data_IF_012467839105
#
_entry.id   IF_012467839105
#
_cell.length_a   1.000
_cell.length_b   1.000
_cell.length_c   1.000
_cell.angle_alpha   90.00
_cell.angle_beta   90.00
_cell.angle_gamma   90.00
#
_symmetry.space_group_name_H-M   'P 1'
#
loop_
_entity.id
_entity.type
_entity.pdbx_description
1 polymer ?
#
# COMPACT_ATOMS: atom_id res chain seq x y z
N UNK A 1 -16.66 12.54 -9.29
CA UNK A 1 -16.55 12.00 -7.78
C UNK A 1 -15.60 11.85 -7.13
N UNK A 2 -15.19 11.82 -5.99
CA UNK A 2 -14.84 12.13 -4.63
C UNK A 2 -15.34 10.61 -4.17
N UNK A 3 -15.76 10.11 -4.34
CA UNK A 3 -16.48 9.19 -3.59
C UNK A 3 -15.63 7.95 -4.27
N UNK A 4 -14.49 7.71 -4.14
CA UNK A 4 -13.97 6.07 -4.17
C UNK A 4 -14.50 5.06 -4.27
N UNK A 5 -15.10 4.67 -3.34
CA UNK A 5 -15.44 3.00 -3.12
C UNK A 5 -16.59 3.32 -4.09
N UNK A 6 -17.65 4.29 -4.09
CA UNK A 6 -19.06 4.35 -5.17
C UNK A 6 -18.15 3.70 -6.78
N UNK A 7 -17.51 4.88 -7.03
CA UNK A 7 -16.66 4.66 -8.43
C UNK A 7 -16.59 3.21 -8.51
N UNK A 8 -15.45 2.41 -7.43
CA UNK A 8 -15.10 0.92 -7.87
C UNK A 8 -16.31 0.06 -7.88
N UNK A 9 -17.03 0.64 -7.32
CA UNK A 9 -18.39 -0.77 -7.00
C UNK A 9 -19.33 -0.61 -8.47
N UNK A 10 -19.39 0.90 -8.72
CA UNK A 10 -20.65 0.68 -9.75
C UNK A 10 -19.98 1.34 -11.20
N UNK A 11 -18.81 1.54 -11.49
CA UNK A 11 -18.12 2.03 -13.01
C UNK A 11 -17.14 0.72 -13.01
N UNK A 12 -17.84 0.39 -14.58
CA UNK A 12 -17.24 -0.40 -15.61
C UNK A 12 -15.64 -0.43 -16.08
N UNK A 13 -15.30 1.28 -15.94
CA UNK A 13 -14.06 1.86 -16.58
C UNK A 13 -14.26 2.97 -15.76
N UNK A 14 -13.11 3.31 -14.78
CA UNK A 14 -12.66 4.63 -14.31
C UNK A 14 -11.59 5.19 -14.97
N UNK A 15 -11.53 6.32 -15.11
CA UNK A 15 -10.58 7.56 -15.47
C UNK A 15 -9.95 8.31 -14.11
N UNK A 16 -8.26 8.36 -14.22
CA UNK A 16 -8.02 8.74 -12.75
C UNK A 16 -7.45 10.42 -13.51
N UNK A 17 -7.66 11.00 -12.63
CA UNK A 17 -7.44 12.87 -13.70
C UNK A 17 -6.69 13.48 -12.24
N UNK A 18 -5.84 14.23 -13.19
CA UNK A 18 -4.29 15.04 -12.23
C UNK A 18 -4.02 16.53 -13.34
N UNK A 19 -3.68 17.15 -13.22
CA UNK A 19 -3.65 18.32 -13.71
C UNK A 19 -4.24 18.74 -14.82
N UNK A 20 -5.33 18.69 -14.96
CA UNK A 20 -5.96 18.70 -16.05
C UNK A 20 -5.90 17.18 -17.16
N UNK A 21 -5.61 16.58 -16.72
CA UNK A 21 -5.14 14.92 -17.82
C UNK A 21 -5.66 14.42 -17.26
N UNK A 22 -6.07 12.65 -18.05
CA UNK A 22 -6.27 11.14 -17.68
C UNK A 22 -4.91 11.06 -17.14
N UNK A 23 -4.43 10.17 -16.09
CA UNK A 23 -3.02 9.51 -15.63
C UNK A 23 -3.20 8.39 -15.27
N UNK A 24 -4.49 7.57 -15.41
CA UNK A 24 -4.64 6.24 -15.88
C UNK A 24 -6.30 5.96 -16.17
N UNK A 25 -5.95 5.29 -17.22
CA UNK A 25 -7.83 4.56 -17.22
C UNK A 25 -7.80 2.81 -17.62
N UNK A 26 -9.08 2.46 -17.04
CA UNK A 26 -9.19 0.98 -17.05
C UNK A 26 -10.71 0.68 -16.20
N UNK A 27 -9.98 -0.54 -16.40
CA UNK A 27 -11.08 -1.81 -15.25
C UNK A 27 -10.46 -0.88 -13.66
N UNK A 28 -12.10 -0.79 -13.01
CA UNK A 28 -11.62 -0.44 -11.42
C UNK A 28 -10.37 -1.44 -10.87
N UNK A 29 -10.35 -2.71 -10.66
CA UNK A 29 -9.10 -3.35 -10.31
C UNK A 29 -7.94 -3.14 -11.00
N UNK A 30 -7.54 -3.22 -11.93
CA UNK A 30 -6.64 -2.91 -12.70
C UNK A 30 -6.17 -1.23 -12.30
N UNK A 31 -6.43 -0.65 -12.46
CA UNK A 31 -6.48 0.91 -12.05
C UNK A 31 -6.05 0.86 -10.66
N UNK A 32 -6.53 -0.10 -9.65
CA UNK A 32 -6.11 0.19 -8.16
C UNK A 32 -4.84 -1.07 -8.15
N UNK A 33 -4.88 -1.83 -8.45
CA UNK A 33 -3.84 -2.90 -8.85
C UNK A 33 -2.62 -1.53 -9.33
N UNK A 34 -2.80 -1.25 -10.70
CA UNK A 34 -1.64 -0.57 -10.93
C UNK A 34 -2.04 0.99 -11.55
N UNK A 35 -1.92 1.67 -10.46
CA UNK A 35 -2.04 3.17 -10.80
C UNK A 35 -1.13 3.65 -12.08
N UNK A 36 -0.01 3.33 -12.12
CA UNK A 36 1.57 4.05 -13.27
C UNK A 36 1.87 5.05 -12.69
N UNK A 37 1.48 5.73 -11.97
CA UNK A 37 2.21 6.82 -11.35
C UNK A 37 2.40 7.29 -9.88
N UNK A 38 2.99 8.02 -9.22
CA UNK A 38 2.89 8.29 -8.30
C UNK A 38 1.59 9.07 -7.68
N UNK A 39 1.60 10.09 -8.81
CA UNK A 39 0.29 11.01 -8.37
C UNK A 39 -0.91 10.17 -8.62
N UNK A 40 -0.97 9.54 -9.81
CA UNK A 40 -2.59 8.24 -9.80
C UNK A 40 -2.30 7.94 -8.81
N UNK A 41 -1.75 7.26 -8.05
CA UNK A 41 -1.78 6.48 -6.88
C UNK A 41 -2.12 6.99 -5.54
N UNK A 42 -1.77 8.48 -5.61
CA UNK A 42 -2.22 9.42 -4.30
C UNK A 42 -3.33 9.75 -4.60
N UNK A 43 -4.42 10.32 -6.09
CA UNK A 43 -5.41 10.35 -6.00
C UNK A 43 -6.00 9.40 -5.74
N UNK A 44 -5.59 8.31 -6.09
CA UNK A 44 -6.67 6.87 -5.72
C UNK A 44 -6.89 6.66 -4.20
N UNK A 45 -5.89 7.45 -3.03
CA UNK A 45 -5.58 7.25 -2.10
C UNK A 45 -4.83 6.05 -1.48
N UNK A 46 -3.66 5.89 -2.37
CA UNK A 46 -2.71 4.59 -1.75
C UNK A 46 -1.56 5.16 -1.08
N UNK A 47 -1.81 4.77 0.55
CA UNK A 47 -1.30 5.64 1.54
C UNK A 47 0.01 5.14 1.33
N UNK A 48 0.82 3.29 1.41
CA UNK A 48 2.25 2.93 1.17
C UNK A 48 2.92 3.38 -0.05
N UNK A 49 3.41 4.51 -0.30
CA UNK A 49 4.20 5.22 -1.41
C UNK A 49 5.40 5.33 -0.32
N UNK A 50 6.25 4.43 -0.91
CA UNK A 50 8.07 3.75 -0.50
C UNK A 50 8.63 4.96 -1.16
N UNK A 51 9.44 5.30 -0.88
CA UNK A 51 10.93 5.87 -1.66
C UNK A 51 12.19 4.81 -1.34
N UNK A 52 12.64 4.30 -2.56
CA UNK A 52 13.51 3.64 -2.45
C UNK A 52 15.28 3.89 -2.51
N UNK A 53 16.21 3.73 -2.00
CA UNK A 53 17.30 4.23 -2.02
C UNK A 53 17.96 4.24 -3.26
N UNK A 54 19.32 4.68 -3.69
CA UNK A 54 20.31 4.11 -4.46
C UNK A 54 20.56 2.86 -5.28
N UNK A 55 20.25 1.79 -4.18
CA UNK A 55 20.51 0.42 -4.50
C UNK A 55 18.72 -0.22 -4.39
N UNK A 56 18.06 0.74 -4.58
CA UNK A 56 16.68 0.07 -4.41
C UNK A 56 15.85 -0.67 -3.47
N UNK A 57 16.46 -0.29 -2.12
CA UNK A 57 16.24 -0.58 -1.01
C UNK A 57 15.20 0.27 -0.20
N UNK A 58 14.59 -0.05 0.80
CA UNK A 58 13.61 0.23 2.20
C UNK A 58 13.69 -0.48 3.18
N UNK A 59 13.22 -0.19 4.35
CA UNK A 59 12.78 -1.07 5.49
C UNK A 59 12.50 -2.67 5.13
N UNK A 60 11.70 -2.62 4.43
CA UNK A 60 11.01 -3.87 3.78
C UNK A 60 11.79 -4.84 3.10
N UNK A 61 13.45 -4.27 3.24
CA UNK A 61 14.12 -5.38 1.94
C UNK A 61 14.36 -4.29 0.76
N UNK A 62 14.77 -4.99 -0.34
CA UNK A 62 15.12 -4.46 -1.20
C UNK A 62 13.86 -5.17 -2.75
N UNK A 63 13.51 -3.46 -3.11
CA UNK A 63 12.06 -3.91 -3.88
C UNK A 63 12.15 -3.11 -5.64
N UNK A 64 12.80 -2.70 -5.46
CA UNK A 64 13.63 -2.11 -6.74
C UNK A 64 15.23 -2.82 -7.67
N UNK A 65 15.82 -2.10 -8.37
CA UNK A 65 17.09 -2.08 -8.87
C UNK A 65 18.06 -0.60 -8.79
N UNK A 66 17.09 -0.23 -8.44
CA UNK A 66 17.47 1.93 -7.59
C UNK A 66 16.41 2.75 -7.09
N UNK A 67 17.08 3.82 -7.10
CA UNK A 67 16.19 4.46 -6.55
C UNK A 67 14.91 4.94 -7.58
N UNK A 68 13.80 5.03 -6.72
CA UNK A 68 12.74 5.37 -7.09
C UNK A 68 11.31 5.04 -6.42
N UNK A 69 9.99 5.01 -6.59
CA UNK A 69 8.91 5.16 -5.46
C UNK A 69 8.36 4.04 -6.47
N UNK A 70 7.76 3.16 -5.46
CA UNK A 70 6.89 1.75 -5.03
C UNK A 70 5.61 1.84 -4.92
N UNK A 71 4.11 1.74 -4.89
CA UNK A 71 3.47 1.17 -4.35
C UNK A 71 3.48 0.29 -3.43
N UNK A 72 3.52 -0.01 -2.25
CA UNK A 72 2.88 -1.39 -1.70
C UNK A 72 1.73 -1.63 -1.22
N UNK A 73 1.14 -2.60 -2.10
CA UNK A 73 -0.28 -2.63 -1.67
C UNK A 73 -0.69 -3.03 0.16
N UNK A 74 -1.41 -2.64 0.49
CA UNK A 74 -1.75 -2.53 1.80
C UNK A 74 -2.60 -3.89 1.62
N UNK A 75 -3.40 -4.31 0.40
CA UNK A 75 -4.02 -5.56 0.59
C UNK A 75 -3.19 -6.78 0.30
N UNK A 76 -1.71 -6.63 -0.07
CA UNK A 76 -0.74 -7.25 -0.29
C UNK A 76 -0.02 -7.28 1.02
N UNK A 77 0.17 -6.95 1.88
CA UNK A 77 0.65 -6.67 3.02
C UNK A 77 0.20 -7.90 3.87
N UNK A 78 1.29 -8.96 4.70
CA UNK A 78 0.57 -10.01 5.45
C UNK A 78 1.09 -9.10 7.28
N UNK A 79 0.17 -9.45 7.55
CA UNK A 79 0.72 -9.04 9.30
C UNK A 79 0.07 -10.58 10.35
N UNK A 80 1.31 -11.01 10.37
CA UNK A 80 1.61 -11.99 11.53
C UNK A 80 1.19 -11.31 12.90
N UNK A 81 1.11 -11.79 13.76
CA UNK A 81 0.33 -11.61 15.28
C UNK A 81 1.53 -11.80 16.16
N UNK A 82 2.41 -13.45 15.52
CA UNK A 82 3.26 -13.58 16.03
C UNK A 82 4.10 -13.63 15.07
N UNK A 83 5.60 -12.66 15.29
CA UNK A 83 6.67 -12.49 14.31
C UNK A 83 7.43 -13.94 13.86
N UNK A 84 7.81 -14.38 13.17
CA UNK A 84 8.33 -14.99 12.44
C UNK A 84 9.86 -14.70 12.45
N UNK A 85 10.63 -16.16 13.11
CA UNK A 85 12.51 -15.95 13.59
C UNK A 85 12.37 -15.76 12.27
N UNK A 86 13.24 -14.53 12.13
CA UNK A 86 14.13 -13.65 11.35
C UNK A 86 13.76 -13.37 10.45
N UNK A 87 12.20 -12.90 10.39
CA UNK A 87 11.30 -12.04 9.54
C UNK A 87 11.26 -10.72 9.60
N UNK A 88 10.73 -9.92 8.99
CA UNK A 88 10.32 -8.16 9.77
C UNK A 88 9.28 -8.14 10.58
N UNK A 89 10.16 -7.34 12.02
CA UNK A 89 9.05 -7.11 12.94
C UNK A 89 8.59 -5.77 12.99
N UNK A 90 7.11 -5.28 12.81
CA UNK A 90 6.54 -3.52 12.86
C UNK A 90 6.39 -3.70 14.12
N UNK A 91 6.31 -2.37 14.64
CA UNK A 91 5.04 -1.71 16.02
C UNK A 91 4.02 -1.51 15.28
N UNK A 92 2.83 -1.76 16.15
CA UNK A 92 1.44 -1.46 15.76
C UNK A 92 1.28 -0.25 16.50
N UNK A 93 0.90 1.01 15.48
CA UNK A 93 0.40 2.34 15.87
C UNK A 93 -0.92 2.41 16.20
N UNK A 94 -1.32 1.97 15.68
CA UNK A 94 -3.07 2.06 15.68
C UNK A 94 -3.84 1.31 14.69
N UNK A 95 -4.95 0.82 15.19
CA UNK A 95 -5.75 0.32 14.48
C UNK A 95 -7.36 0.95 13.38
N UNK A 96 -7.84 0.88 12.90
CA UNK A 96 -9.31 1.92 12.08
C UNK A 96 -9.93 0.89 11.04
N UNK A 97 -11.02 0.52 11.23
CA UNK A 97 -12.08 -0.01 10.79
C UNK A 97 -12.63 0.47 9.23
N UNK A 98 -12.39 0.29 8.03
CA UNK A 98 -12.95 1.08 7.30
C UNK A 98 -13.52 -0.43 6.03
N UNK A 99 -14.53 0.16 5.25
CA UNK A 99 -15.33 -0.62 5.12
C UNK A 99 -15.56 -2.13 4.99
N UNK A 100 -15.52 -2.36 6.72
CA UNK A 100 -15.87 -3.62 7.43
C UNK A 100 -14.35 -4.17 6.91
N UNK A 101 -13.04 -3.61 7.27
CA UNK A 101 -11.97 -4.29 6.95
C UNK A 101 -11.03 -3.57 8.48
N UNK A 102 -9.99 -4.05 9.18
CA UNK A 102 -9.25 -3.79 10.02
C UNK A 102 -7.82 -3.38 8.99
N UNK A 103 -7.60 -2.21 9.34
CA UNK A 103 -6.78 -1.35 9.12
C UNK A 103 -5.75 -0.67 9.91
N UNK A 104 -4.59 -1.79 9.79
CA UNK A 104 -3.32 -1.74 10.96
C UNK A 104 -2.08 -0.62 10.31
N UNK A 105 -2.44 0.48 11.44
CA UNK A 105 -0.74 1.68 10.68
C UNK A 105 0.42 0.81 11.84
N UNK A 106 1.67 0.78 11.23
CA UNK A 106 3.06 0.63 10.86
C UNK A 106 3.66 1.13 11.31
N UNK A 107 4.68 0.70 12.09
CA UNK A 107 6.42 1.04 11.68
C UNK A 107 6.90 0.41 11.79
N UNK A 108 7.71 0.31 10.71
CA UNK A 108 8.83 -0.94 10.33
C UNK A 108 10.43 -0.11 10.22
N UNK A 109 11.10 0.25 11.20
CA UNK A 109 12.24 0.82 11.62
C UNK A 109 12.61 2.27 10.73
N UNK A 110 11.26 3.08 11.02
CA UNK A 110 10.72 4.30 10.71
C UNK A 110 10.32 4.47 9.17
N UNK A 111 10.07 3.47 8.68
CA UNK A 111 9.12 3.24 7.60
C UNK A 111 7.36 3.09 7.84
N UNK A 112 6.45 3.94 7.60
CA UNK A 112 5.31 4.17 7.76
C UNK A 112 4.29 3.07 6.72
N UNK A 113 3.39 2.18 7.35
CA UNK A 113 2.81 1.92 6.38
C UNK A 113 1.10 1.20 7.33
N UNK A 114 0.72 1.02 6.16
CA UNK A 114 -0.95 0.69 6.41
C UNK A 114 -0.85 -0.68 5.46
N UNK A 115 -1.82 -1.74 6.56
CA UNK A 115 -2.18 -3.21 5.81
C UNK A 115 -3.38 -3.32 6.44
N UNK A 116 -4.03 -4.05 5.65
CA UNK A 116 -5.17 -4.95 5.74
C UNK A 116 -5.09 -5.92 6.74
N UNK A 117 -6.11 -6.58 7.79
CA UNK A 117 -5.95 -7.68 8.86
C UNK A 117 -6.95 -8.10 8.74
N UNK A 118 -6.88 -9.23 9.16
CA UNK A 118 -8.43 -10.38 9.52
C UNK A 118 -8.28 -10.57 11.32
N UNK A 119 -6.88 -9.90 11.59
CA UNK A 119 -6.58 -9.76 13.48
C UNK A 119 -7.09 -8.63 13.80
N UNK A 120 -7.05 -8.06 15.04
CA UNK A 120 -7.00 -6.80 15.94
C UNK A 120 -5.93 -6.63 16.67
N UNK A 121 -4.32 -6.43 16.04
CA UNK A 121 -3.22 -6.20 17.16
C UNK A 121 -3.58 -4.57 18.19
N UNK A 122 -3.27 -4.56 19.05
CA UNK A 122 -3.73 -3.81 19.94
C UNK A 122 -1.93 -2.79 19.50
N UNK A 123 -2.12 -1.43 19.87
CA UNK A 123 -1.03 -0.11 19.68
C UNK A 123 0.13 -0.59 20.50
N UNK A 124 0.83 -0.71 20.42
CA UNK A 124 2.22 -1.31 21.01
C UNK A 124 2.85 -2.93 20.75
N UNK A 125 2.09 -3.67 20.04
CA UNK A 125 2.38 -4.80 19.82
C UNK A 125 3.42 -4.43 18.69
N UNK A 126 3.94 -5.92 18.75
CA UNK A 126 5.38 -6.31 17.67
C UNK A 126 4.72 -7.71 16.46
N UNK A 127 4.69 -6.76 15.58
CA UNK A 127 3.66 -7.86 14.59
C UNK A 127 4.85 -8.28 13.58
N UNK A 128 4.84 -9.11 13.10
CA UNK A 128 5.29 -9.94 11.60
C UNK A 128 4.97 -9.51 10.35
N UNK A 129 5.76 -8.69 9.62
CA UNK A 129 5.11 -7.78 8.25
C UNK A 129 5.74 -8.94 7.06
N UNK A 130 5.32 -9.42 6.39
CA UNK A 130 5.91 -9.50 4.66
C UNK A 130 5.25 -9.03 3.31
N UNK A 131 5.28 -8.78 2.74
CA UNK A 131 4.41 -8.32 1.04
C UNK A 131 4.44 -9.49 0.06
N UNK A 132 3.39 -10.06 0.55
CA UNK A 132 2.95 -11.71 -0.49
C UNK A 132 3.30 -10.94 -2.81
N UNK A 133 3.53 -11.63 -3.51
CA UNK A 133 3.47 -11.61 -4.70
C UNK A 133 2.31 -10.62 -5.29
N UNK A 134 3.19 -9.96 -5.90
CA UNK A 134 1.80 -8.42 -6.76
C UNK A 134 2.19 -7.75 -5.88
N UNK A 135 2.74 -7.20 -4.29
CA UNK A 135 2.21 -6.29 -3.64
C UNK A 135 2.95 -5.50 -3.80
N UNK A 136 4.29 -5.20 -4.15
CA UNK A 136 4.93 -3.89 -5.00
C UNK A 136 5.11 -4.02 -6.61
N UNK A 137 4.63 -2.61 -6.62
CA UNK A 137 4.23 -1.98 -7.92
C UNK A 137 5.47 -1.07 -7.89
N UNK A 138 6.09 -1.00 -9.18
CA UNK A 138 7.14 0.57 -9.45
C UNK A 138 5.78 1.31 -10.50
N UNK A 139 6.40 2.54 -10.16
CA UNK A 139 5.64 3.79 -10.22
C UNK A 139 6.32 4.81 -11.05
N UNK A 140 5.96 5.58 -11.97
CA UNK A 140 6.51 6.76 -12.71
C UNK A 140 6.09 7.47 -11.83
N UNK A 141 7.15 8.47 -12.42
CA UNK A 141 6.73 10.21 -11.89
C UNK A 141 5.99 10.77 -11.99
#
# INVERSE_FOLDING_TARGET
THDHDEAFALADRIAVLGDGRILRIGGPADVWADPGTVHAAECLGHENLVVLDGSGCCPLGRLGDGPGTVLVRGDRLTVDLVPVAGGLVAEVLGTTIRGGRTVVALDLGGLRLRAWSDGSPSIGDRVGVSVADGGVVPLSR
#
